data_IF_133304759132
#
_entry.id   IF_133304759132
#
_cell.length_a   1.000
_cell.length_b   1.000
_cell.length_c   1.000
_cell.angle_alpha   90.00
_cell.angle_beta   90.00
_cell.angle_gamma   90.00
#
_symmetry.space_group_name_H-M   'P 1'
#
loop_
_entity.id
_entity.type
_entity.pdbx_description
1 polymer ?
#
# COMPACT_ATOMS: atom_id res chain seq x y z
N UNK A 1 -30.84 -3.19 -3.60
CA UNK A 1 -29.99 -3.92 -4.57
C UNK A 1 -30.22 -4.86 -5.48
N UNK A 2 -30.27 -4.66 -6.91
CA UNK A 2 -30.38 -5.64 -7.74
C UNK A 2 -28.98 -6.51 -7.83
N UNK A 3 -29.56 -7.94 -7.66
CA UNK A 3 -27.89 -8.94 -8.20
C UNK A 3 -28.45 -8.89 -9.49
N UNK A 4 -26.78 -8.35 -9.85
CA UNK A 4 -26.32 -8.14 -11.25
C UNK A 4 -26.23 -9.91 -11.66
N UNK A 5 -27.39 -10.49 -12.96
CA UNK A 5 -27.20 -11.90 -13.40
C UNK A 5 -26.11 -11.72 -14.31
N UNK A 6 -24.63 -11.83 -13.64
CA UNK A 6 -23.62 -11.85 -14.72
C UNK A 6 -23.35 -13.69 -15.27
N UNK A 7 -23.67 -13.39 -16.45
CA UNK A 7 -24.07 -14.50 -16.93
C UNK A 7 -22.45 -15.15 -17.34
N UNK A 8 -22.10 -16.31 -16.95
CA UNK A 8 -20.61 -17.11 -16.86
C UNK A 8 -20.36 -16.84 -18.65
N UNK A 9 -19.55 -16.44 -19.04
CA UNK A 9 -19.22 -16.59 -20.32
C UNK A 9 -19.21 -15.90 -21.29
N UNK A 10 -20.18 -14.53 -20.51
CA UNK A 10 -20.55 -13.12 -21.52
C UNK A 10 -19.20 -12.28 -21.59
N UNK A 11 -19.59 -11.57 -22.31
CA UNK A 11 -18.05 -10.56 -22.82
C UNK A 11 -17.70 -9.74 -21.97
N UNK A 12 -18.67 -9.24 -21.20
CA UNK A 12 -19.05 -8.38 -19.77
C UNK A 12 -18.36 -9.10 -18.53
N UNK A 13 -18.62 -10.78 -18.16
CA UNK A 13 -17.76 -11.44 -17.53
C UNK A 13 -16.90 -11.56 -17.58
N UNK A 14 -15.68 -11.86 -18.69
CA UNK A 14 -14.77 -11.83 -19.02
C UNK A 14 -14.01 -10.66 -18.92
N UNK A 15 -14.42 -9.80 -19.43
CA UNK A 15 -14.20 -8.02 -19.08
C UNK A 15 -13.60 -7.89 -17.35
N UNK A 16 -14.95 -8.36 -16.69
CA UNK A 16 -15.02 -7.55 -14.84
C UNK A 16 -13.97 -9.14 -14.37
N UNK A 17 -13.91 -10.13 -14.80
CA UNK A 17 -13.01 -11.23 -14.37
C UNK A 17 -11.57 -11.09 -14.39
N UNK A 18 -11.00 -10.31 -15.09
CA UNK A 18 -9.82 -9.97 -16.15
C UNK A 18 -9.39 -8.69 -14.93
N UNK A 19 -10.45 -7.80 -14.83
CA UNK A 19 -9.84 -6.92 -13.75
C UNK A 19 -8.87 -7.46 -12.67
N UNK A 20 -7.80 -6.60 -12.75
CA UNK A 20 -7.03 -6.70 -11.45
C UNK A 20 -7.11 -6.45 -10.52
N UNK A 21 -8.41 -5.91 -9.81
CA UNK A 21 -8.90 -5.77 -8.67
C UNK A 21 -10.04 -7.04 -8.26
N UNK A 22 -10.25 -7.75 -9.07
CA UNK A 22 -10.86 -9.24 -9.32
C UNK A 22 -9.93 -10.14 -9.54
N UNK A 23 -9.15 -10.10 -9.37
CA UNK A 23 -7.49 -11.18 -9.94
C UNK A 23 -6.44 -10.97 -7.76
N UNK A 24 -7.21 -9.68 -7.42
CA UNK A 24 -6.59 -9.28 -6.20
C UNK A 24 -7.10 -10.01 -4.89
N UNK A 25 -8.79 -9.41 -4.80
CA UNK A 25 -9.67 -10.07 -4.15
C UNK A 25 -9.39 -11.81 -4.20
N UNK A 26 -9.40 -12.35 -5.53
CA UNK A 26 -9.57 -13.66 -5.12
C UNK A 26 -7.95 -14.22 -4.75
N UNK A 27 -7.05 -13.87 -4.92
CA UNK A 27 -5.39 -14.24 -4.32
C UNK A 27 -5.47 -13.81 -3.11
N UNK A 28 -6.48 -12.72 -2.40
CA UNK A 28 -6.74 -12.19 -1.20
C UNK A 28 -7.20 -13.06 0.00
N UNK A 29 -6.51 -14.08 0.63
CA UNK A 29 -7.22 -15.15 1.75
C UNK A 29 -7.40 -14.48 3.15
N UNK A 30 -7.03 -13.14 3.59
CA UNK A 30 -7.32 -12.80 4.88
C UNK A 30 -8.34 -11.78 4.44
N UNK A 31 -9.22 -12.22 5.69
CA UNK A 31 -10.10 -11.00 6.12
C UNK A 31 -10.13 -9.46 5.73
N UNK A 32 -8.80 -9.21 6.04
CA UNK A 32 -8.48 -7.70 5.36
C UNK A 32 -7.00 -7.66 4.98
N UNK A 33 -6.90 -7.01 4.55
CA UNK A 33 -5.65 -6.27 3.68
C UNK A 33 -5.03 -4.90 4.56
N UNK A 34 -3.72 -4.15 4.12
CA UNK A 34 -3.31 -3.19 4.61
C UNK A 34 -2.32 -3.16 5.65
N UNK A 35 -1.59 -2.12 5.89
CA UNK A 35 -0.13 -2.07 6.35
C UNK A 35 -0.15 -2.36 7.76
N UNK A 36 0.95 -2.61 8.09
CA UNK A 36 1.36 -1.99 9.47
C UNK A 36 2.37 -0.94 9.94
N UNK A 37 1.84 0.29 10.01
CA UNK A 37 2.34 1.29 10.36
C UNK A 37 3.12 1.78 11.80
N UNK A 38 4.43 1.96 11.71
CA UNK A 38 4.74 2.74 12.85
C UNK A 38 5.30 3.64 12.95
N UNK A 39 5.00 4.63 14.42
CA UNK A 39 5.18 6.15 14.40
C UNK A 39 5.88 6.09 15.26
N UNK A 40 7.38 6.82 14.72
CA UNK A 40 8.57 7.19 15.33
C UNK A 40 8.64 9.06 15.81
N UNK A 41 7.89 9.40 15.76
CA UNK A 41 8.11 10.54 15.84
C UNK A 41 6.33 11.25 17.02
N UNK A 42 7.15 11.98 17.81
CA UNK A 42 6.49 12.49 19.08
C UNK A 42 6.68 13.56 19.58
N UNK A 43 6.34 14.90 18.75
CA UNK A 43 5.99 16.18 18.74
C UNK A 43 5.19 16.67 18.66
N UNK A 44 4.37 17.78 19.72
CA UNK A 44 3.55 18.20 19.49
C UNK A 44 3.05 18.60 18.14
N UNK A 45 3.33 18.91 17.24
CA UNK A 45 3.37 19.14 15.87
C UNK A 45 2.90 17.70 15.14
N UNK A 46 3.69 16.71 15.22
CA UNK A 46 3.57 15.66 14.52
C UNK A 46 2.06 14.64 15.47
N UNK A 47 1.67 15.11 16.47
CA UNK A 47 0.40 14.74 17.09
C UNK A 47 -0.67 15.09 16.65
N UNK A 48 -0.76 16.40 15.65
CA UNK A 48 -1.53 17.47 14.78
C UNK A 48 -1.26 17.04 14.13
N UNK A 49 -0.68 16.40 12.91
CA UNK A 49 -0.25 16.04 11.86
C UNK A 49 -0.94 14.45 11.81
N UNK A 50 -0.39 13.71 12.42
CA UNK A 50 -0.40 12.22 12.45
C UNK A 50 -2.20 11.78 11.89
N UNK A 51 -3.33 11.79 12.39
CA UNK A 51 -4.01 11.51 12.12
C UNK A 51 -5.11 11.83 10.74
N UNK A 52 -4.41 13.10 10.65
CA UNK A 52 -4.38 13.64 9.21
C UNK A 52 -3.36 13.22 7.80
N UNK A 53 -2.26 12.82 8.08
CA UNK A 53 -1.38 11.83 7.53
C UNK A 53 -2.07 10.33 7.48
N UNK A 54 -2.92 9.67 8.67
CA UNK A 54 -3.68 8.63 8.48
C UNK A 54 -4.72 8.58 7.58
N UNK A 55 -5.34 9.85 7.17
CA UNK A 55 -6.68 9.85 6.90
C UNK A 55 -5.87 10.47 5.51
N UNK A 56 -5.47 10.85 5.09
CA UNK A 56 -4.63 11.24 3.38
C UNK A 56 -4.14 9.38 2.69
N UNK A 57 -3.51 8.88 3.56
CA UNK A 57 -2.91 7.55 3.19
C UNK A 57 -4.01 7.00 2.83
N UNK A 58 -5.13 6.88 3.86
CA UNK A 58 -6.43 6.07 3.16
C UNK A 58 -6.72 6.93 2.23
N UNK A 59 -7.38 8.07 1.75
CA UNK A 59 -7.65 8.83 0.93
C UNK A 59 -7.11 8.05 -0.44
N UNK A 60 -5.96 8.37 -0.82
CA UNK A 60 -5.19 8.28 -1.74
C UNK A 60 -5.26 6.69 -2.26
N UNK A 61 -4.79 5.52 -1.31
CA UNK A 61 -5.32 4.20 -1.28
C UNK A 61 -6.82 3.88 -1.99
N UNK A 62 -7.75 4.41 -1.31
CA UNK A 62 -8.98 4.00 -2.10
C UNK A 62 -9.22 5.24 -3.30
N UNK A 63 -8.40 6.06 -3.50
CA UNK A 63 -8.15 6.51 -5.25
C UNK A 63 -7.84 5.88 -5.98
N UNK A 64 -6.49 5.04 -5.65
CA UNK A 64 -6.01 4.01 -6.55
C UNK A 64 -6.89 2.87 -6.52
N UNK A 65 -7.67 2.28 -5.71
CA UNK A 65 -8.52 1.02 -5.83
C UNK A 65 -9.38 1.45 -6.63
N UNK A 66 -9.80 3.19 -6.72
CA UNK A 66 -11.33 3.69 -7.74
C UNK A 66 -10.56 4.11 -9.24
N UNK A 67 -9.32 3.94 -9.13
CA UNK A 67 -8.82 4.56 -10.31
C UNK A 67 -9.62 3.72 -12.10
N UNK A 68 -9.60 2.44 -11.95
CA UNK A 68 -10.03 1.88 -12.94
C UNK A 68 -11.74 2.12 -13.13
N UNK A 69 -12.42 2.69 -12.46
CA UNK A 69 -13.83 3.33 -12.19
C UNK A 69 -14.46 4.73 -12.69
N UNK A 70 -12.98 5.57 -12.74
CA UNK A 70 -12.93 6.91 -13.25
C UNK A 70 -13.02 6.62 -14.53
N UNK A 71 -14.27 7.28 -15.20
CA UNK A 71 -14.01 7.54 -16.24
C UNK A 71 -13.36 9.20 -16.82
N UNK A 72 -12.50 9.79 -16.48
CA UNK A 72 -11.67 10.64 -16.62
C UNK A 72 -9.89 9.83 -17.32
N UNK A 73 -10.08 9.00 -16.95
CA UNK A 73 -8.70 8.20 -17.19
C UNK A 73 -8.85 7.96 -18.63
N UNK A 74 -9.57 7.91 -19.39
CA UNK A 74 -9.86 7.35 -20.61
C UNK A 74 -9.61 8.35 -21.87
N UNK A 75 -10.38 9.24 -21.64
CA UNK A 75 -9.99 10.51 -22.65
C UNK A 75 -11.28 10.40 -23.57
N UNK A 76 -11.74 9.47 -23.70
CA UNK A 76 -12.93 9.05 -24.50
C UNK A 76 -14.02 8.22 -23.94
N UNK A 77 -15.23 8.88 -24.28
CA UNK A 77 -16.87 8.49 -23.82
C UNK A 77 -16.18 6.24 -24.25
N UNK A 78 -15.85 5.76 -23.44
CA UNK A 78 -16.48 4.63 -23.96
C UNK A 78 -17.27 4.05 -24.07
N UNK A 79 -17.97 2.90 -25.25
CA UNK A 79 -19.00 2.41 -25.53
C UNK A 79 -19.66 1.23 -24.59
N UNK A 80 -18.36 0.61 -23.97
CA UNK A 80 -18.51 -0.68 -23.34
C UNK A 80 -19.02 0.13 -21.55
N UNK A 81 -20.41 -0.54 -21.56
CA UNK A 81 -20.79 -0.31 -19.80
C UNK A 81 -19.42 -0.10 -18.64
N UNK A 82 -19.95 1.12 -17.74
CA UNK A 82 -19.02 0.91 -16.39
C UNK A 82 -18.73 -0.37 -15.95
N UNK A 83 -17.75 -0.84 -15.71
CA UNK A 83 -17.52 -1.41 -14.81
C UNK A 83 -18.47 -1.83 -12.76
N UNK A 84 -18.50 -2.88 -12.75
CA UNK A 84 -19.10 -3.15 -11.90
C UNK A 84 -18.10 -2.90 -10.39
N UNK A 85 -18.81 -1.70 -9.67
CA UNK A 85 -17.96 -1.30 -8.25
C UNK A 85 -17.96 -1.99 -6.87
N UNK A 86 -18.61 -3.21 -7.10
CA UNK A 86 -18.97 -4.11 -5.97
C UNK A 86 -17.36 -4.45 -5.96
N UNK A 87 -16.59 -5.19 -6.46
CA UNK A 87 -15.01 -4.93 -6.46
C UNK A 87 -14.59 -4.21 -5.60
N UNK A 88 -14.26 -2.76 -6.17
CA UNK A 88 -13.73 -1.61 -5.12
C UNK A 88 -14.30 -1.91 -4.26
N UNK A 89 -15.65 -1.66 -3.82
CA UNK A 89 -16.38 -1.60 -2.21
C UNK A 89 -15.98 -3.00 -1.81
N UNK A 90 -15.55 -3.76 -2.20
CA UNK A 90 -15.14 -4.76 -1.44
C UNK A 90 -13.70 -4.83 -0.87
N UNK A 91 -12.72 -4.52 -2.38
CA UNK A 91 -11.29 -4.12 -1.48
C UNK A 91 -11.48 -3.17 -0.38
N UNK A 92 -12.15 -1.75 -0.83
CA UNK A 92 -12.07 -0.53 0.22
C UNK A 92 -12.88 -1.54 1.55
N UNK A 93 -13.51 -2.54 1.87
CA UNK A 93 -13.96 -2.77 3.51
C UNK A 93 -13.12 -3.62 4.04
N UNK A 94 -12.31 -4.16 2.85
CA UNK A 94 -11.12 -5.05 3.63
C UNK A 94 -9.88 -4.36 3.98
N UNK A 95 -9.68 -3.22 3.69
CA UNK A 95 -8.67 -2.30 3.72
C UNK A 95 -8.84 -1.84 5.44
N UNK A 96 -7.57 -2.00 5.87
CA UNK A 96 -7.48 -1.71 7.28
C UNK A 96 -6.06 -1.75 7.91
N UNK A 97 -5.16 -0.72 8.30
CA UNK A 97 -4.29 -0.66 8.69
C UNK A 97 -3.69 -1.14 10.26
N UNK A 98 -2.68 -1.82 10.31
CA UNK A 98 -2.45 -1.96 12.09
C UNK A 98 -1.55 -0.53 12.45
N UNK A 99 -1.80 -0.09 13.45
CA UNK A 99 -1.14 1.44 14.00
C UNK A 99 -0.62 1.19 14.97
N UNK A 100 0.87 1.11 15.47
CA UNK A 100 1.68 0.82 16.13
C UNK A 100 2.17 1.91 17.04
N UNK A 101 1.33 2.47 17.88
CA UNK A 101 1.99 3.87 18.89
C UNK A 101 2.38 3.54 20.26
N UNK A 102 4.47 3.80 20.33
CA UNK A 102 4.91 3.34 21.36
C UNK A 102 5.63 4.74 21.69
N UNK A 103 5.78 5.14 22.89
CA UNK A 103 6.71 6.34 23.07
C UNK A 103 8.55 5.69 23.11
N UNK A 104 8.48 4.59 23.36
CA UNK A 104 9.72 3.68 23.24
C UNK A 104 10.35 4.01 21.56
N UNK A 105 9.50 4.34 20.61
CA UNK A 105 10.00 4.15 19.48
C UNK A 105 10.16 5.35 19.10
N UNK A 106 10.19 6.94 19.71
CA UNK A 106 10.48 8.49 19.53
C UNK A 106 12.23 8.59 19.08
N UNK A 107 12.45 9.02 17.61
CA UNK A 107 13.64 9.03 17.34
C UNK A 107 13.90 7.52 16.39
N UNK A 108 13.06 6.16 16.41
CA UNK A 108 13.56 5.21 16.13
C UNK A 108 14.34 4.77 14.77
N UNK A 109 15.64 4.12 14.48
CA UNK A 109 15.82 4.31 13.59
C UNK A 109 15.24 3.15 12.26
N UNK A 110 15.99 3.32 10.87
CA UNK A 110 15.15 1.67 10.12
C UNK A 110 15.30 0.53 11.07
N UNK A 111 16.64 -0.16 11.91
CA UNK A 111 16.80 -0.97 12.31
C UNK A 111 15.91 -1.07 13.38
N UNK A 112 16.08 -0.58 14.26
CA UNK A 112 14.97 -0.38 15.63
C UNK A 112 13.82 -0.90 15.02
N UNK A 113 13.03 0.02 13.98
CA UNK A 113 11.75 -0.30 13.47
C UNK A 113 11.39 -1.64 12.95
N UNK A 114 12.50 -1.87 12.07
CA UNK A 114 12.48 -3.92 11.53
C UNK A 114 13.14 -4.63 12.76
N UNK A 115 13.18 -4.34 14.12
CA UNK A 115 13.27 -5.00 15.61
C UNK A 115 11.10 -5.04 15.92
N UNK A 116 11.25 -3.68 15.57
CA UNK A 116 9.73 -3.63 16.21
C UNK A 116 8.77 -4.49 15.68
N UNK A 117 8.82 -4.43 14.20
CA UNK A 117 8.04 -4.83 13.23
C UNK A 117 8.27 -6.80 13.47
N UNK A 118 9.31 -7.07 13.20
CA UNK A 118 9.54 -8.97 13.44
C UNK A 118 8.95 -9.42 14.83
N UNK A 119 9.27 -8.35 15.97
CA UNK A 119 8.69 -8.66 16.94
C UNK A 119 7.14 -8.54 17.24
N UNK A 120 6.49 -7.88 16.60
CA UNK A 120 4.81 -7.57 16.51
C UNK A 120 4.28 -8.82 15.44
N UNK A 121 4.81 -8.96 14.17
CA UNK A 121 4.91 -10.62 13.68
C UNK A 121 4.63 -11.85 14.62
N UNK A 122 5.87 -11.93 15.13
CA UNK A 122 5.97 -12.85 16.41
C UNK A 122 4.76 -12.91 17.73
N UNK A 123 4.27 -11.94 18.13
CA UNK A 123 3.52 -11.09 18.73
C UNK A 123 2.15 -12.17 18.25
N UNK A 124 2.22 -11.84 16.79
CA UNK A 124 0.42 -11.73 16.38
C UNK A 124 0.49 -13.58 15.52
N UNK A 125 1.83 -13.95 15.98
CA UNK A 125 1.48 -16.03 15.59
C UNK A 125 1.88 -16.30 14.50
N UNK A 126 2.73 -14.86 14.17
CA UNK A 126 2.61 -15.10 12.68
C UNK A 126 4.42 -16.09 12.47
N UNK A 127 4.22 -17.14 11.56
CA UNK A 127 5.26 -18.40 11.34
C UNK A 127 6.14 -17.28 10.20
N UNK A 128 7.37 -17.16 10.89
CA UNK A 128 8.22 -16.39 9.65
C UNK A 128 9.41 -17.33 9.15
N UNK A 129 9.51 -18.90 9.78
CA UNK A 129 9.42 -19.59 9.01
C UNK A 129 9.25 -19.99 7.52
N UNK A 130 8.17 -19.41 7.35
CA UNK A 130 7.08 -19.77 5.84
C UNK A 130 8.06 -18.77 4.97
N UNK A 131 8.58 -19.68 3.87
CA UNK A 131 9.02 -18.60 2.68
C UNK A 131 7.89 -17.85 1.63
N UNK A 132 6.55 -18.33 2.12
CA UNK A 132 5.48 -16.74 1.30
C UNK A 132 5.00 -16.13 2.43
N UNK A 133 5.97 -14.97 2.90
CA UNK A 133 4.96 -13.75 3.46
C UNK A 133 3.93 -13.31 2.97
N UNK A 134 3.11 -12.93 3.31
CA UNK A 134 1.85 -12.16 2.28
C UNK A 134 2.52 -10.59 3.06
N UNK A 135 2.28 -9.62 2.23
CA UNK A 135 3.05 -8.15 1.83
C UNK A 135 2.69 -7.49 3.60
N UNK A 136 1.63 -7.89 4.24
CA UNK A 136 1.41 -7.71 5.69
C UNK A 136 2.51 -8.08 6.36
N UNK A 137 3.39 -9.21 6.30
CA UNK A 137 4.21 -9.58 6.71
C UNK A 137 5.58 -9.57 6.38
N UNK A 138 5.50 -8.84 5.21
CA UNK A 138 7.08 -8.82 4.63
C UNK A 138 7.31 -7.09 4.75
N UNK A 139 6.11 -6.05 4.50
CA UNK A 139 6.41 -4.84 4.39
C UNK A 139 5.66 -3.94 5.88
N UNK A 140 6.10 -2.88 6.29
CA UNK A 140 5.54 -1.98 7.31
C UNK A 140 6.11 -0.66 6.54
N UNK A 141 4.98 0.28 7.62
CA UNK A 141 5.39 1.93 7.07
C UNK A 141 5.81 2.42 8.39
N UNK A 142 7.13 2.83 7.94
CA UNK A 142 7.87 3.88 8.96
C UNK A 142 7.34 5.44 9.01
N UNK A 143 6.53 5.54 10.06
CA UNK A 143 6.13 7.41 10.14
C UNK A 143 7.10 8.17 11.32
N UNK A 144 7.93 8.50 10.44
CA UNK A 144 8.99 9.99 10.84
C UNK A 144 8.42 11.11 10.25
N UNK A 145 9.36 12.64 10.62
CA UNK A 145 8.92 13.77 10.55
C UNK A 145 9.08 13.93 8.85
N UNK A 146 9.42 13.16 8.42
CA UNK A 146 10.30 13.67 6.58
C UNK A 146 9.02 12.97 5.95
N UNK A 147 8.37 11.98 6.63
CA UNK A 147 7.14 11.22 6.11
C UNK A 147 6.03 12.31 6.20
N UNK A 148 5.37 12.21 7.12
CA UNK A 148 4.43 14.03 8.03
C UNK A 148 4.87 15.10 6.84
N UNK A 149 5.93 15.39 7.00
CA UNK A 149 6.38 16.16 6.13
C UNK A 149 6.29 16.24 4.84
N UNK A 150 6.46 15.19 3.85
CA UNK A 150 6.43 14.62 2.73
C UNK A 150 4.63 14.25 2.37
N UNK A 151 4.08 13.65 3.19
CA UNK A 151 2.38 13.45 2.88
C UNK A 151 1.80 14.53 3.43
N UNK A 152 1.93 15.63 4.13
CA UNK A 152 1.42 16.74 4.25
C UNK A 152 2.17 17.63 2.92
N UNK A 153 2.41 17.94 2.64
CA UNK A 153 2.76 18.48 1.19
C UNK A 153 2.33 18.46 -0.18
N UNK A 154 1.79 16.76 0.00
CA UNK A 154 0.90 16.51 -1.20
C UNK A 154 -0.61 17.24 -1.82
N UNK A 155 -1.44 17.17 -2.73
CA UNK A 155 -2.83 17.29 -2.39
C UNK A 155 -3.62 17.06 -1.69
N UNK A 156 -4.61 17.59 -1.19
CA UNK A 156 -6.43 16.98 -0.80
C UNK A 156 -6.73 16.12 -1.25
N UNK A 157 -7.30 16.31 -2.67
CA UNK A 157 -8.00 15.62 -3.26
C UNK A 157 -6.73 14.66 -4.09
N UNK A 158 -6.77 13.56 -4.08
CA UNK A 158 -5.72 12.77 -4.56
C UNK A 158 -6.05 12.55 -6.01
N UNK A 159 -7.14 12.87 -6.96
CA UNK A 159 -7.42 12.91 -8.41
C UNK A 159 -6.40 14.28 -8.99
N UNK A 160 -5.81 14.75 -8.57
CA UNK A 160 -5.23 16.69 -8.75
C UNK A 160 -4.07 15.82 -9.27
N UNK A 161 -3.58 16.05 -10.57
CA UNK A 161 -2.25 16.08 -10.95
C UNK A 161 -1.22 16.80 -9.99
N UNK A 162 -0.28 15.83 -9.62
CA UNK A 162 0.92 16.53 -8.91
C UNK A 162 2.15 15.01 -9.24
N UNK A 163 3.30 15.46 -9.13
CA UNK A 163 4.28 14.44 -9.15
C UNK A 163 4.40 12.94 -8.76
N UNK A 164 4.18 12.39 -9.21
CA UNK A 164 4.55 11.10 -8.22
C UNK A 164 5.04 10.63 -7.19
N UNK A 165 6.46 11.31 -7.04
CA UNK A 165 7.61 11.37 -6.63
C UNK A 165 7.77 12.58 -5.13
N UNK A 166 6.54 13.18 -5.67
CA UNK A 166 7.13 14.58 -4.59
C UNK A 166 6.04 14.03 -3.13
N UNK A 167 5.16 13.09 -3.30
CA UNK A 167 4.90 12.71 -1.64
C UNK A 167 4.51 11.22 -1.69
N UNK A 168 5.66 11.04 -0.60
CA UNK A 168 5.91 9.45 -0.39
C UNK A 168 5.90 9.21 1.25
N UNK A 169 5.89 7.48 1.64
CA UNK A 169 5.72 7.12 2.57
C UNK A 169 7.53 6.10 2.94
N UNK A 170 8.07 5.74 4.03
CA UNK A 170 8.92 4.70 4.08
C UNK A 170 8.01 3.63 4.33
N UNK A 171 9.06 2.69 3.54
CA UNK A 171 8.01 1.07 3.50
C UNK A 171 10.04 0.35 4.02
N UNK A 172 9.91 0.01 5.02
CA UNK A 172 10.48 -0.77 6.05
C UNK A 172 10.03 -2.17 5.76
N UNK A 173 11.29 -3.42 5.47
CA UNK A 173 11.27 -4.34 4.90
C UNK A 173 11.70 -4.98 6.03
N UNK A 174 10.79 -6.27 6.57
CA UNK A 174 11.50 -7.68 7.22
C UNK A 174 12.21 -8.22 6.55
N UNK A 175 13.53 -8.87 7.01
CA UNK A 175 14.68 -9.60 6.47
C UNK A 175 14.77 -10.36 7.75
N UNK A 176 14.58 -11.29 6.68
CA UNK A 176 14.75 -12.95 6.96
C UNK A 176 16.12 -13.30 7.45
N UNK A 177 16.30 -13.68 8.23
CA UNK A 177 18.01 -14.46 8.51
C UNK A 177 18.77 -14.72 7.53
N UNK A 178 20.28 -14.49 7.10
CA UNK A 178 20.53 -15.11 6.08
C UNK A 178 20.16 -14.28 4.30
N UNK A 179 19.36 -13.44 4.40
CA UNK A 179 18.93 -12.61 3.27
C UNK A 179 20.27 -11.45 3.14
N UNK A 180 20.43 -11.57 1.94
CA UNK A 180 21.68 -10.38 1.35
C UNK A 180 21.35 -8.86 1.59
N UNK A 181 22.33 -8.67 1.98
CA UNK A 181 22.75 -7.09 2.52
C UNK A 181 21.93 -6.09 1.29
N UNK A 182 20.87 -5.31 1.20
CA UNK A 182 20.38 -4.51 0.82
C UNK A 182 19.92 -3.77 1.48
N UNK A 183 19.49 -2.16 1.18
CA UNK A 183 19.39 -1.32 2.65
C UNK A 183 17.90 -1.52 3.37
N UNK A 184 17.04 -2.59 2.61
CA UNK A 184 16.12 -3.31 3.61
C UNK A 184 14.56 -2.31 3.71
N UNK A 185 15.10 -0.95 3.10
CA UNK A 185 13.65 -0.01 2.62
C UNK A 185 13.46 0.83 1.65
N UNK A 186 12.58 1.02 1.28
CA UNK A 186 12.34 2.32 0.54
C UNK A 186 11.38 3.41 0.66
N UNK A 187 11.61 4.61 -0.29
CA UNK A 187 10.20 5.11 -0.71
C UNK A 187 9.51 4.86 -1.54
N UNK A 188 7.89 5.13 -1.12
CA UNK A 188 6.86 4.75 -1.97
C UNK A 188 6.08 5.61 -2.04
N UNK A 189 5.91 6.39 -3.45
CA UNK A 189 4.08 7.09 -3.33
C UNK A 189 3.03 6.88 -3.08
N UNK A 190 2.65 7.82 -2.76
CA UNK A 190 1.07 7.07 -2.14
C UNK A 190 0.05 6.57 -3.12
N UNK A 191 0.37 6.99 -4.17
CA UNK A 191 -1.02 6.30 -5.50
C UNK A 191 -0.12 4.88 -5.27
N UNK A 192 1.11 4.24 -5.24
CA UNK A 192 1.88 3.83 -5.11
C UNK A 192 1.40 2.10 -4.00
N UNK A 193 0.49 3.04 -3.15
CA UNK A 193 1.01 1.68 -1.74
C UNK A 193 0.03 0.72 -2.36
N UNK A 194 -1.10 0.82 -2.87
CA UNK A 194 -2.20 -0.16 -3.41
C UNK A 194 -1.51 -0.96 -4.59
N UNK A 195 -0.44 -0.54 -5.71
CA UNK A 195 0.03 -1.47 -6.47
C UNK A 195 1.18 -2.22 -5.88
N UNK A 196 2.18 -1.93 -4.77
CA UNK A 196 3.43 -2.19 -4.13
C UNK A 196 2.86 -3.51 -3.38
N UNK A 197 1.33 -3.48 -2.71
CA UNK A 197 1.15 -4.33 -1.72
C UNK A 197 0.75 -5.84 -2.29
N UNK A 198 0.23 -5.52 -3.21
CA UNK A 198 -0.03 -6.97 -4.58
C UNK A 198 1.21 -7.50 -5.07
N UNK A 199 2.01 -6.66 -5.74
CA UNK A 199 3.56 -7.43 -5.86
C UNK A 199 3.96 -7.61 -5.22
N UNK A 200 4.46 -7.04 -3.88
CA UNK A 200 5.25 -7.54 -2.90
C UNK A 200 4.64 -8.77 -2.54
N UNK A 201 3.23 -9.46 -2.14
CA UNK A 201 2.84 -10.40 -2.52
C UNK A 201 2.46 -11.19 -3.77
N UNK A 202 2.66 -10.89 -4.32
CA UNK A 202 3.08 -11.92 -5.94
C UNK A 202 4.06 -12.50 -6.08
N UNK A 203 5.15 -12.16 -5.28
CA UNK A 203 6.52 -12.56 -4.74
C UNK A 203 7.39 -11.81 -5.47
N UNK A 204 7.72 -10.50 -6.04
CA UNK A 204 8.59 -9.69 -6.30
C UNK A 204 9.19 -9.33 -5.13
N UNK A 205 10.42 -9.24 -4.77
CA UNK A 205 11.56 -8.90 -4.27
C UNK A 205 11.30 -7.40 -4.09
N UNK A 206 11.46 -6.82 -2.64
CA UNK A 206 11.48 -5.71 -2.81
C UNK A 206 12.66 -4.79 -2.93
N UNK A 207 13.89 -5.66 -2.67
CA UNK A 207 15.40 -5.27 -3.46
C UNK A 207 15.11 -4.71 -4.76
N UNK A 208 14.32 -6.18 -5.48
CA UNK A 208 14.26 -5.55 -7.20
C UNK A 208 13.66 -4.52 -7.62
N UNK A 209 12.16 -4.31 -6.73
CA UNK A 209 11.64 -2.87 -7.19
C UNK A 209 12.92 -1.74 -6.56
N UNK A 210 13.56 -1.51 -5.78
CA UNK A 210 14.63 -0.66 -5.51
C UNK A 210 15.27 -0.82 -6.49
N UNK A 211 16.25 -1.26 -7.08
CA UNK A 211 17.04 -1.72 -7.85
C UNK A 211 16.84 -1.02 -9.38
N UNK A 212 15.36 -1.15 -9.90
CA UNK A 212 14.73 -0.99 -11.22
C UNK A 212 14.68 0.96 -10.83
N UNK A 213 14.01 1.38 -9.81
CA UNK A 213 14.17 2.72 -9.18
C UNK A 213 15.51 3.50 -9.13
N UNK A 214 16.25 3.23 -8.62
CA UNK A 214 17.86 3.27 -8.64
C UNK A 214 18.52 2.90 -10.15
N UNK A 215 17.88 2.74 -10.53
CA UNK A 215 18.60 2.54 -12.70
C UNK A 215 17.87 3.33 -13.15
N UNK A 216 17.22 3.85 -13.09
CA UNK A 216 16.56 4.95 -13.80
C UNK A 216 16.43 6.27 -12.73
N UNK A 217 17.45 6.26 -12.32
CA UNK A 217 17.80 7.28 -11.15
C UNK A 217 17.00 8.35 -10.60
N UNK A 218 15.18 7.36 -9.90
CA UNK A 218 14.46 7.40 -9.16
C UNK A 218 14.63 7.58 -7.75
N UNK A 219 14.29 7.42 -6.65
CA UNK A 219 14.53 7.14 -5.56
C UNK A 219 13.16 7.18 -4.73
N UNK A 220 12.09 7.26 -5.69
CA UNK A 220 10.48 7.22 -4.92
C UNK A 220 9.78 5.90 -5.76
N UNK A 221 9.73 4.81 -5.41
CA UNK A 221 8.19 3.95 -6.11
C UNK A 221 7.00 4.38 -6.41
N UNK A 222 6.62 4.38 -7.73
CA UNK A 222 5.42 5.33 -8.31
C UNK A 222 4.48 4.10 -8.51
N UNK A 223 4.92 3.01 -8.78
CA UNK A 223 3.82 1.94 -9.48
C UNK A 223 3.99 1.24 -11.11
#
# INVERSE_FOLDING_TARGET
MSPLLVIPGSPRFKREWQRPICRYLRSLHQPTWGFTIFRTVYTPQSDAQFPLFLAKVDAYVESSIDYELSPRNFGVPSPEPPFDSGPNEEMKRRYANDVIESPGLDGASIDDVRAAFTKWLKDNGVDLEFHQLYARHRVCIMVDEAVLNSVAAGPEDPNQSYGLESVWVRVVEYLAPGEQEWQGWLKVGLDALYFLWFEVFAGEEVESMFEVMTAEGEDVFTG
#
